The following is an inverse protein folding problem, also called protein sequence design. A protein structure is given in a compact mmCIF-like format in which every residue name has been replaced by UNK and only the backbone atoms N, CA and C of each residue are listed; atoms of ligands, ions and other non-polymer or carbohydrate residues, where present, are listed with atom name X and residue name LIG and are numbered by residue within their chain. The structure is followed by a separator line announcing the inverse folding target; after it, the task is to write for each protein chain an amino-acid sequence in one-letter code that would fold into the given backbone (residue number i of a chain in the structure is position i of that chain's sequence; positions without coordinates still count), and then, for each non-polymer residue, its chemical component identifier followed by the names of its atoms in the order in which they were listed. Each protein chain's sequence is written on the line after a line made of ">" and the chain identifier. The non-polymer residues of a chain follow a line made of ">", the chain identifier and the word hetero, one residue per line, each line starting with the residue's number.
data_IF_678622035305
#
_entry.id   IF_678622035305
#
_cell.length_a   1.000
_cell.length_b   1.000
_cell.length_c   1.000
_cell.angle_alpha   90.00
_cell.angle_beta   90.00
_cell.angle_gamma   90.00
#
_symmetry.space_group_name_H-M   'P 1'
#
loop_
_entity.id
_entity.type
_entity.pdbx_description
1 polymer ?
#
# COMPACT_ATOMS: atom_id res chain seq x y z
N UNK A 1 -11.03 8.81 12.11
CA UNK A 1 -12.09 8.50 11.36
C UNK A 1 -12.76 10.11 10.91
N UNK A 2 -12.37 9.39 9.69
CA UNK A 2 -13.31 10.02 8.58
C UNK A 2 -14.84 9.89 8.01
N UNK A 3 -15.45 10.91 8.20
CA UNK A 3 -16.99 11.31 8.11
C UNK A 3 -17.25 11.74 6.82
N UNK A 4 -17.54 11.28 5.97
CA UNK A 4 -18.29 11.86 4.79
C UNK A 4 -19.86 11.72 4.75
N UNK A 5 -20.68 12.86 5.59
CA UNK A 5 -21.68 12.78 5.83
C UNK A 5 -22.86 13.06 4.23
N UNK A 6 -22.04 13.99 3.48
CA UNK A 6 -22.34 13.89 2.24
C UNK A 6 -23.20 12.70 1.56
N UNK A 7 -22.45 11.44 1.87
CA UNK A 7 -22.32 10.53 1.06
C UNK A 7 -22.73 9.22 1.65
N UNK A 8 -22.55 9.13 2.85
CA UNK A 8 -23.15 8.79 4.11
C UNK A 8 -21.84 7.31 4.35
N UNK A 9 -20.60 8.28 3.93
CA UNK A 9 -19.63 7.10 3.79
C UNK A 9 -18.72 7.43 5.39
N UNK A 10 -18.71 6.18 6.58
CA UNK A 10 -18.04 6.22 7.47
C UNK A 10 -16.71 5.35 7.10
N UNK A 11 -15.44 5.87 7.26
CA UNK A 11 -14.51 5.55 6.78
C UNK A 11 -13.65 5.33 7.67
N UNK A 12 -13.79 4.44 8.25
CA UNK A 12 -12.93 3.68 9.74
C UNK A 12 -11.62 2.92 8.95
N UNK A 13 -10.83 3.78 9.17
CA UNK A 13 -8.99 3.09 8.41
C UNK A 13 -8.45 2.76 9.23
N UNK A 14 -7.86 1.40 9.04
CA UNK A 14 -6.55 0.81 10.02
C UNK A 14 -5.20 0.42 9.12
N UNK A 15 -4.67 0.94 9.45
CA UNK A 15 -2.68 0.51 8.71
C UNK A 15 -1.31 0.49 9.25
N UNK A 16 0.04 0.28 9.46
CA UNK A 16 0.78 -0.79 10.17
C UNK A 16 1.89 0.12 10.71
N UNK A 17 2.61 -0.20 12.17
CA UNK A 17 3.99 -0.12 12.38
C UNK A 17 5.00 -0.51 11.92
N UNK A 18 6.05 -0.57 13.00
CA UNK A 18 7.87 -0.63 12.64
C UNK A 18 8.07 -2.31 11.93
N UNK A 19 9.31 -2.11 11.05
CA UNK A 19 10.09 -3.01 10.39
C UNK A 19 10.05 -4.48 11.17
N UNK A 20 10.25 -5.44 11.10
CA UNK A 20 10.61 -6.91 11.40
C UNK A 20 11.27 -6.78 12.38
N UNK A 21 12.76 -6.33 12.25
CA UNK A 21 13.99 -6.15 13.20
C UNK A 21 13.96 -5.19 13.94
N UNK A 22 12.95 -4.36 14.35
CA UNK A 22 13.30 -3.39 15.43
C UNK A 22 12.22 -3.35 16.76
N UNK A 23 12.34 -3.69 18.10
CA UNK A 23 11.92 -3.84 18.94
C UNK A 23 9.97 -3.02 18.60
N UNK A 24 9.33 -3.54 19.05
CA UNK A 24 7.68 -2.16 19.29
C UNK A 24 8.19 -1.40 19.58
N UNK A 25 8.40 -0.33 18.33
CA UNK A 25 7.99 1.34 18.60
C UNK A 25 6.84 2.01 18.95
N UNK A 26 6.42 2.41 19.86
CA UNK A 26 5.16 2.97 20.27
C UNK A 26 4.83 3.84 18.74
N UNK A 27 3.70 4.08 18.31
CA UNK A 27 3.17 4.80 17.07
C UNK A 27 3.44 6.38 17.21
N UNK A 28 3.75 7.11 18.86
CA UNK A 28 3.98 7.98 18.91
C UNK A 28 5.40 8.87 18.98
N UNK A 29 6.19 7.58 19.14
CA UNK A 29 7.64 7.94 19.01
C UNK A 29 8.10 7.63 17.53
N UNK A 30 7.67 7.41 16.24
CA UNK A 30 8.27 7.23 14.79
C UNK A 30 7.60 8.26 14.35
N UNK A 31 9.46 8.61 13.91
CA UNK A 31 9.56 9.32 12.51
C UNK A 31 9.35 8.86 11.51
N UNK A 32 8.18 8.20 10.84
CA UNK A 32 8.24 7.03 9.87
C UNK A 32 8.09 7.26 8.43
N UNK A 33 7.30 8.75 8.58
CA UNK A 33 6.95 9.45 7.47
C UNK A 33 8.21 9.84 6.85
N UNK A 34 8.96 10.12 7.51
CA UNK A 34 10.38 10.82 6.70
C UNK A 34 11.13 9.56 6.25
N UNK A 35 11.45 8.89 7.41
CA UNK A 35 12.60 7.49 7.16
C UNK A 35 12.14 7.18 5.64
N UNK A 36 10.23 7.01 5.54
CA UNK A 36 9.77 6.48 4.48
C UNK A 36 10.13 7.03 3.34
N UNK A 37 9.68 8.60 3.39
CA UNK A 37 10.12 9.04 2.05
C UNK A 37 11.70 9.43 1.97
N UNK A 38 12.38 9.35 2.56
CA UNK A 38 13.60 9.23 2.25
C UNK A 38 13.97 7.29 1.28
N UNK A 39 13.76 7.00 1.24
CA UNK A 39 14.04 5.49 0.80
C UNK A 39 13.16 5.80 0.04
N UNK A 40 11.81 6.13 -0.11
CA UNK A 40 11.01 6.30 -1.68
C UNK A 40 11.67 6.95 -2.36
N UNK A 41 12.26 7.87 -2.34
CA UNK A 41 13.13 9.20 -3.38
C UNK A 41 14.45 8.45 -4.07
N UNK A 42 15.08 7.27 -3.04
CA UNK A 42 15.98 6.28 -3.50
C UNK A 42 15.23 5.17 -4.38
N UNK A 43 14.51 4.79 -4.45
CA UNK A 43 13.54 4.15 -4.86
C UNK A 43 12.85 5.17 -6.41
N UNK A 44 12.42 5.63 -6.32
CA UNK A 44 12.07 6.52 -7.34
C UNK A 44 13.04 6.77 -8.20
N UNK A 45 14.50 7.41 -8.04
CA UNK A 45 15.95 7.49 -8.91
C UNK A 45 16.38 6.42 -9.41
N UNK A 46 15.80 4.97 -9.00
CA UNK A 46 16.40 3.88 -9.55
C UNK A 46 15.20 3.46 -10.71
N UNK A 47 13.73 3.81 -10.41
CA UNK A 47 12.80 3.29 -11.24
C UNK A 47 13.21 4.26 -12.48
N UNK A 48 13.41 5.47 -12.34
CA UNK A 48 13.70 6.32 -13.28
C UNK A 48 14.53 5.88 -14.04
N UNK A 49 15.86 5.74 -13.51
CA UNK A 49 16.76 5.09 -14.59
C UNK A 49 16.61 3.88 -14.96
N UNK A 50 15.96 3.32 -14.73
CA UNK A 50 15.21 1.62 -15.35
C UNK A 50 14.61 1.94 -16.32
N UNK A 51 13.44 2.75 -16.30
CA UNK A 51 12.66 3.54 -17.53
C UNK A 51 13.55 4.39 -18.34
N UNK A 52 14.24 4.87 -17.93
CA UNK A 52 15.25 5.90 -19.05
C UNK A 52 16.28 5.10 -19.73
N UNK A 53 16.66 3.63 -19.27
CA UNK A 53 17.08 2.60 -20.36
C UNK A 53 16.60 1.88 -21.20
N UNK A 54 15.11 1.50 -20.42
CA UNK A 54 13.95 0.49 -21.14
C UNK A 54 12.63 0.71 -20.88
N UNK A 55 11.81 1.85 -21.64
CA UNK A 55 10.77 2.52 -21.41
C UNK A 55 9.38 1.31 -21.22
N UNK A 56 10.26 0.64 -21.83
CA UNK A 56 8.91 -0.13 -22.26
C UNK A 56 8.70 -1.46 -20.68
N UNK A 57 9.78 -1.24 -19.87
CA UNK A 57 9.68 -1.97 -18.00
C UNK A 57 8.04 -1.87 -18.06
N UNK A 58 7.73 -3.01 -17.94
CA UNK A 58 6.01 -3.19 -16.62
C UNK A 58 7.07 -2.92 -14.88
N UNK A 59 6.62 -1.64 -14.55
CA UNK A 59 7.34 -1.63 -12.87
C UNK A 59 5.25 -1.56 -11.81
N UNK A 60 5.01 -2.51 -11.04
CA UNK A 60 4.15 -2.60 -10.19
C UNK A 60 4.51 -2.18 -8.70
N UNK A 61 3.97 -1.11 -8.20
CA UNK A 61 4.17 -0.57 -7.23
C UNK A 61 2.69 -1.19 -6.51
N UNK A 62 3.03 -2.13 -5.71
CA UNK A 62 2.40 -2.23 -4.16
C UNK A 62 1.64 -1.58 -3.06
N UNK A 63 0.66 -1.46 -2.82
CA UNK A 63 0.01 -0.69 -1.83
C UNK A 63 -0.20 -1.61 -0.51
N UNK A 64 -0.19 -0.68 0.57
CA UNK A 64 0.15 -1.36 1.97
C UNK A 64 -1.43 -2.15 2.61
N UNK A 65 -0.85 -3.07 3.13
CA UNK A 65 -2.29 -3.97 3.58
C UNK A 65 -2.81 -3.20 4.70
N UNK A 66 -4.22 -3.38 5.18
CA UNK A 66 -4.67 -3.38 6.20
C UNK A 66 -4.72 -4.45 7.30
N UNK A 67 -4.89 -3.81 8.64
CA UNK A 67 -5.03 -4.85 9.79
C UNK A 67 -6.10 -4.90 10.62
N UNK A 68 -6.61 -6.01 11.05
CA UNK A 68 -7.59 -6.43 12.00
C UNK A 68 -7.10 -5.71 12.93
N UNK A 69 -8.31 -4.97 13.74
CA UNK A 69 -8.90 -3.88 15.01
C UNK A 69 -8.17 -5.08 16.13
N UNK A 70 -7.45 -5.01 16.93
CA UNK A 70 -6.69 -5.73 17.76
C UNK A 70 -5.92 -5.29 18.64
N UNK A 71 -6.41 -5.14 20.09
CA UNK A 71 -5.87 -4.20 21.16
C UNK A 71 -4.26 -4.50 21.35
N UNK A 72 -3.82 -5.54 21.39
CA UNK A 72 -2.08 -5.98 21.02
C UNK A 72 -1.64 -5.18 20.17
N UNK A 73 -1.99 -5.45 19.14
CA UNK A 73 -1.42 -4.51 18.37
C UNK A 73 -1.64 -3.36 17.75
N UNK A 74 -2.52 -2.78 18.16
CA UNK A 74 -2.80 -1.19 17.78
C UNK A 74 -1.90 -0.76 18.15
N UNK A 75 -1.19 -0.80 19.64
CA UNK A 75 -0.29 0.30 20.47
C UNK A 75 1.00 0.64 19.52
N UNK A 76 1.28 -0.52 18.63
CA UNK A 76 2.02 -0.58 17.20
C UNK A 76 1.69 -0.30 16.01
N UNK A 77 0.62 -0.29 15.58
CA UNK A 77 -0.24 -0.32 14.27
C UNK A 77 -1.19 0.75 13.69
N UNK A 78 -0.91 2.31 13.23
CA UNK A 78 -1.84 2.76 13.11
C UNK A 78 -1.72 3.25 11.83
N UNK A 79 -2.96 4.05 11.14
CA UNK A 79 -3.80 3.82 10.54
C UNK A 79 -3.92 4.04 9.16
N UNK A 80 -4.51 5.92 9.60
CA UNK A 80 -3.88 7.32 9.47
C UNK A 80 -2.33 6.97 9.18
N UNK A 81 -2.00 6.26 9.72
CA UNK A 81 -0.38 6.52 9.53
C UNK A 81 0.01 6.10 7.82
N UNK A 82 -0.10 4.76 7.68
CA UNK A 82 -0.26 4.11 6.49
C UNK A 82 -1.23 4.69 5.33
N UNK A 83 -2.21 5.70 5.48
CA UNK A 83 -2.99 6.60 4.79
C UNK A 83 -2.09 7.46 4.17
N UNK A 84 -1.03 8.27 5.57
CA UNK A 84 -0.27 9.25 4.79
C UNK A 84 0.81 8.27 4.40
N UNK A 85 1.75 6.89 4.41
CA UNK A 85 2.35 6.61 3.73
C UNK A 85 1.71 6.10 2.05
N UNK A 86 0.61 6.02 1.54
CA UNK A 86 0.06 5.50 0.58
C UNK A 86 0.23 6.59 -0.35
N UNK A 87 -0.75 7.96 0.37
CA UNK A 87 -0.79 8.97 0.19
C UNK A 87 0.57 9.84 -0.52
N UNK A 88 1.99 9.76 0.12
CA UNK A 88 3.39 9.64 -0.28
C UNK A 88 3.58 8.77 -1.39
N UNK A 89 3.47 7.48 -0.82
CA UNK A 89 3.57 6.91 -1.88
C UNK A 89 3.38 6.57 -3.60
N UNK A 90 2.07 7.34 -3.78
CA UNK A 90 1.63 7.94 -4.75
C UNK A 90 1.51 8.97 -5.14
N UNK A 91 1.97 9.90 -4.42
CA UNK A 91 2.46 11.16 -4.58
C UNK A 91 4.06 11.04 -5.17
N UNK A 92 5.12 10.08 -4.33
CA UNK A 92 6.24 10.02 -5.09
C UNK A 92 6.05 9.86 -6.79
N UNK A 93 5.66 8.20 -7.16
CA UNK A 93 5.43 7.84 -8.57
C UNK A 93 4.73 8.45 -8.93
N UNK A 94 3.45 9.79 -9.16
CA UNK A 94 3.04 10.54 -9.83
C UNK A 94 4.15 10.80 -10.66
N UNK A 95 3.01 10.79 -12.33
CA UNK A 95 3.84 11.05 -13.64
C UNK A 95 4.87 10.11 -14.06
N UNK A 96 5.02 8.92 -13.49
CA UNK A 96 5.70 7.43 -13.94
C UNK A 96 5.07 6.47 -14.34
N UNK A 97 5.73 6.20 -15.46
CA UNK A 97 4.91 4.62 -16.28
C UNK A 97 4.88 3.47 -15.68
N UNK A 98 3.87 3.29 -14.40
CA UNK A 98 4.35 2.39 -13.30
C UNK A 98 2.36 2.05 -13.08
N UNK A 99 2.50 0.53 -12.63
CA UNK A 99 0.85 0.47 -12.26
C UNK A 99 0.87 0.06 -10.64
N UNK A 100 -0.07 1.07 -9.97
CA UNK A 100 -0.19 0.15 -8.72
C UNK A 100 -1.36 -0.81 -8.52
N UNK A 101 0.03 -2.00 -7.77
CA UNK A 101 -1.84 -2.42 -6.92
C UNK A 101 -2.31 -2.53 -5.84
N UNK A 102 -3.47 -1.80 -6.18
CA UNK A 102 -4.20 -1.51 -4.44
C UNK A 102 -4.96 -2.37 -3.91
N UNK A 103 -3.47 -2.69 -2.89
CA UNK A 103 -4.02 -4.34 -2.04
C UNK A 103 -4.65 -3.87 -1.20
N UNK A 104 -4.69 -2.36 -0.57
CA UNK A 104 -5.79 -1.27 0.45
C UNK A 104 -7.18 -1.37 -0.50
N UNK A 105 -7.66 -1.12 -1.03
CA UNK A 105 -8.80 -1.26 -1.96
C UNK A 105 -8.93 -2.76 -1.95
N UNK A 106 -8.47 -4.02 -2.57
CA UNK A 106 -8.71 -5.03 -2.67
C UNK A 106 -9.09 -5.72 -1.51
N UNK A 107 -8.75 -5.39 -0.39
CA UNK A 107 -8.79 -5.89 0.75
C UNK A 107 -10.05 -5.36 1.66
N UNK A 108 -10.43 -4.24 1.87
CA UNK A 108 -11.33 -3.15 2.17
C UNK A 108 -13.50 -3.83 1.04
N UNK A 109 -12.85 -4.27 0.05
CA UNK A 109 -13.40 -4.80 -0.71
C UNK A 109 -13.92 -6.05 -0.55
N UNK A 110 -13.55 -7.12 0.06
CA UNK A 110 -13.38 -8.42 0.69
C UNK A 110 -14.05 -8.99 1.66
N UNK A 111 -14.82 -9.47 1.25
CA UNK A 111 -15.73 -10.26 2.46
C UNK A 111 -15.17 -10.50 3.62
N UNK A 112 -13.75 -11.25 3.40
CA UNK A 112 -13.22 -11.83 4.26
C UNK A 112 -12.42 -10.78 5.43
N UNK A 113 -12.05 -11.45 6.61
CA UNK A 113 -11.53 -9.83 7.56
C UNK A 113 -10.37 -9.58 7.44
N UNK A 114 -10.71 -8.44 7.65
CA UNK A 114 -8.82 -7.68 7.19
C UNK A 114 -7.63 -8.41 7.75
N UNK A 115 -6.42 -8.44 7.62
CA UNK A 115 -5.37 -9.00 8.13
C UNK A 115 -4.22 -8.56 7.60
N UNK A 116 -2.74 -7.88 8.03
CA UNK A 116 -1.80 -7.49 7.21
C UNK A 116 -1.36 -8.91 6.82
N UNK A 117 -1.69 -9.91 6.98
CA UNK A 117 -0.93 -11.66 6.50
C UNK A 117 -2.04 -11.82 5.11
N UNK A 118 -3.32 -11.16 4.37
CA UNK A 118 -4.34 -11.15 3.95
C UNK A 118 -4.06 -12.90 3.27
N UNK A 119 -5.43 -13.35 3.58
CA UNK A 119 -5.68 -14.57 3.45
C UNK A 119 -5.75 -15.26 1.81
N UNK A 120 -5.43 -16.39 1.41
CA UNK A 120 -4.73 -17.07 -0.35
C UNK A 120 -5.92 -16.46 -1.15
N UNK A 121 -6.86 -16.09 -1.13
CA UNK A 121 -8.03 -15.88 -1.88
C UNK A 121 -7.67 -14.32 -2.37
N UNK A 122 -7.36 -13.54 -1.10
CA UNK A 122 -6.88 -12.22 -1.79
C UNK A 122 -5.65 -12.11 -2.46
N UNK A 123 -5.12 -12.94 -1.76
CA UNK A 123 -3.34 -13.00 -2.31
C UNK A 123 -3.71 -12.98 -3.90
N UNK A 124 -4.87 -14.30 -4.18
CA UNK A 124 -5.01 -14.93 -5.32
C UNK A 124 -5.18 -13.53 -6.48
N UNK A 125 -5.87 -12.85 -5.75
CA UNK A 125 -7.00 -11.59 -6.53
C UNK A 125 -5.59 -10.75 -6.79
N UNK A 126 -5.11 -10.08 -5.88
CA UNK A 126 -3.75 -9.34 -5.94
C UNK A 126 -2.35 -9.97 -7.14
N UNK A 127 -2.23 -11.60 -7.17
CA UNK A 127 -1.78 -12.09 -8.15
C UNK A 127 -2.71 -12.07 -9.69
N UNK A 128 -3.60 -12.09 -9.73
CA UNK A 128 -4.79 -11.92 -10.71
C UNK A 128 -4.55 -10.76 -11.83
N UNK A 129 -4.47 -9.48 -10.68
CA UNK A 129 -4.56 -8.22 -11.11
C UNK A 129 -2.80 -8.23 -11.64
N UNK A 130 -1.96 -8.50 -10.82
CA UNK A 130 -0.61 -8.67 -11.78
C UNK A 130 -0.44 -9.30 -12.92
N UNK A 131 -0.76 -10.50 -13.41
CA UNK A 131 -1.30 -11.08 -14.65
C UNK A 131 -1.99 -10.22 -15.71
N UNK A 132 -2.44 -9.50 -15.00
CA UNK A 132 -3.34 -8.96 -16.16
C UNK A 132 -3.03 -8.04 -16.80
N UNK A 133 -2.13 -7.42 -16.08
CA UNK A 133 -1.08 -6.38 -16.80
C UNK A 133 0.42 -6.79 -17.51
N UNK A 134 0.78 -8.65 -17.66
CA UNK A 134 1.58 -8.80 -18.05
C UNK A 134 0.91 -9.39 -19.40
N UNK A 135 -0.66 -9.80 -19.22
CA UNK A 135 -1.21 -10.32 -20.64
C UNK A 135 -2.36 -10.11 -20.40
N UNK A 136 -2.87 -8.97 -21.03
CA UNK A 136 -4.30 -8.57 -21.31
C UNK A 136 -4.84 -9.35 -22.24
N UNK A 137 -5.66 -9.56 -21.83
CA UNK A 137 -6.86 -10.68 -22.77
C UNK A 137 -7.26 -9.61 -24.05
N UNK A 138 -6.90 -9.66 -25.05
CA UNK A 138 -7.07 -8.93 -26.55
C UNK A 138 -5.96 -8.44 -27.12
N UNK A 139 -4.60 -8.96 -26.84
CA UNK A 139 -3.76 -8.97 -28.19
C UNK A 139 -3.91 -10.04 -29.19
N UNK A 140 -5.22 -10.64 -29.76
CA UNK A 140 -4.96 -11.22 -31.30
C UNK A 140 -5.28 -10.05 -32.41
#
# INVERSE_FOLDING_TARGET
>A
MLVDDTNNILVKFRCHGTPLRCPPVYTSELHYVATYIRRLRQIRKAVVRLLNREPDTLVVIRTPNMQKFDPAYSLFYSNWFCLQIDTVLRGMFKGLNVKFLDAWEMMLAHHLPQDLHPPQPIIKNMIDVILSYICPAGKT
#
